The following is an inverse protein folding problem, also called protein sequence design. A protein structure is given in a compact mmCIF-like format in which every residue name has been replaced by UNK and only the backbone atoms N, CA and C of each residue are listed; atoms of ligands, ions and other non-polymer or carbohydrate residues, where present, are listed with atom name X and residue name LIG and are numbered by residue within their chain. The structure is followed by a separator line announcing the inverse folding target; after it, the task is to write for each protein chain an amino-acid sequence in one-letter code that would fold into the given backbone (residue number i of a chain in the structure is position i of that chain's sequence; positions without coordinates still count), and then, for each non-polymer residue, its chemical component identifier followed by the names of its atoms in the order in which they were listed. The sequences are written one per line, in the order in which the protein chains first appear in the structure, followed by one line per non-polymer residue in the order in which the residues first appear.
data_IF_432517972555
#
_entry.id   IF_432517972555
#
_cell.length_a   1.000
_cell.length_b   1.000
_cell.length_c   1.000
_cell.angle_alpha   90.00
_cell.angle_beta   90.00
_cell.angle_gamma   90.00
#
_symmetry.space_group_name_H-M   'P 1'
#
loop_
_entity.id
_entity.type
_entity.pdbx_description
1 polymer ?
#
# COMPACT_ATOMS: atom_id res chain seq x y z
N UNK A 1 -1.55 -13.83 6.64
CA UNK A 1 -0.75 -13.17 8.50
C UNK A 1 -1.11 -11.70 7.86
N UNK A 2 -0.98 -11.10 9.45
CA UNK A 2 -1.31 -9.76 9.13
C UNK A 2 0.33 -9.21 9.26
N UNK A 3 0.86 -8.32 8.44
CA UNK A 3 2.41 -7.70 8.22
C UNK A 3 2.14 -6.67 9.29
N UNK A 4 1.65 -5.29 8.51
CA UNK A 4 1.69 -4.09 8.87
C UNK A 4 -0.07 -3.20 9.34
N UNK A 5 0.38 -2.44 9.81
CA UNK A 5 -1.52 -1.26 9.93
C UNK A 5 -0.70 0.05 10.33
N UNK A 6 -1.60 0.69 9.50
CA UNK A 6 -1.87 2.13 9.29
C UNK A 6 -2.63 2.68 10.06
N UNK A 7 -3.19 3.29 10.94
CA UNK A 7 -4.52 4.54 10.49
C UNK A 7 -4.78 5.42 9.89
N UNK A 8 -5.77 5.40 9.06
CA UNK A 8 -5.86 6.16 7.70
C UNK A 8 -6.76 8.00 8.15
N UNK A 9 -7.35 7.46 9.66
CA UNK A 9 -8.95 8.25 9.98
C UNK A 9 -9.91 7.60 9.69
N UNK A 10 -10.89 8.48 10.38
CA UNK A 10 -12.58 8.30 10.10
C UNK A 10 -12.71 6.74 10.15
N UNK A 11 -12.15 6.13 10.81
CA UNK A 11 -12.22 4.97 11.40
C UNK A 11 -11.77 3.68 10.62
N UNK A 12 -10.92 4.43 9.65
CA UNK A 12 -10.65 3.00 8.84
C UNK A 12 -9.19 2.86 8.66
N UNK A 13 -8.68 1.28 8.84
CA UNK A 13 -6.96 1.28 8.49
C UNK A 13 -6.51 0.86 7.55
N UNK A 14 -5.28 0.94 6.78
CA UNK A 14 -4.48 0.14 5.88
C UNK A 14 -4.01 -0.74 6.45
N UNK A 15 -4.17 -2.16 6.32
CA UNK A 15 -3.45 -2.98 5.91
C UNK A 15 -2.79 -3.75 5.30
N UNK A 16 -1.24 -3.87 5.49
CA UNK A 16 -0.55 -5.03 4.42
C UNK A 16 -0.70 -6.51 5.27
N UNK A 17 -1.48 -7.57 4.30
CA UNK A 17 -1.45 -8.67 4.78
C UNK A 17 -0.59 -9.59 3.75
N UNK A 18 -0.84 -10.88 4.22
CA UNK A 18 -0.20 -11.97 3.45
C UNK A 18 -1.12 -13.13 3.23
N UNK A 19 -1.16 -13.69 1.97
CA UNK A 19 -1.84 -14.62 1.49
C UNK A 19 -1.08 -15.88 1.41
N UNK A 20 -1.42 -16.93 2.72
CA UNK A 20 -0.27 -17.98 2.60
C UNK A 20 -0.52 -19.24 1.29
N UNK A 21 -1.66 -19.45 0.51
CA UNK A 21 -1.63 -20.04 0.04
C UNK A 21 -1.42 -19.47 -1.31
N UNK A 22 -1.01 -18.40 -1.39
CA UNK A 22 0.64 -17.68 -2.62
C UNK A 22 1.33 -18.02 -2.51
N UNK A 23 1.85 -18.42 -1.19
CA UNK A 23 3.44 -18.84 -0.78
C UNK A 23 3.64 -17.84 0.49
N UNK A 24 4.50 -18.60 1.05
CA UNK A 24 5.27 -17.97 2.90
C UNK A 24 6.67 -17.58 2.17
N UNK A 25 6.96 -18.25 1.23
CA UNK A 25 8.66 -18.01 1.78
C UNK A 25 8.88 -16.68 1.06
N UNK A 26 10.55 -16.23 1.51
CA UNK A 26 10.74 -14.67 1.02
C UNK A 26 10.73 -13.81 -0.22
N UNK A 27 10.77 -14.85 -1.06
CA UNK A 27 10.45 -14.77 -2.13
C UNK A 27 8.93 -14.62 -2.81
N UNK A 28 7.74 -15.01 -2.51
CA UNK A 28 6.34 -15.16 -2.42
C UNK A 28 5.47 -13.66 -3.02
N UNK A 29 5.32 -13.51 -4.25
CA UNK A 29 4.77 -12.08 -4.36
C UNK A 29 2.99 -12.64 -3.57
N UNK A 30 3.01 -12.70 -2.72
CA UNK A 30 1.86 -12.99 -1.44
C UNK A 30 0.96 -12.02 -0.84
N UNK A 31 2.24 -10.90 -0.52
CA UNK A 31 1.01 -9.34 -0.09
C UNK A 31 0.99 -8.74 -0.45
N UNK A 32 -0.38 -8.27 -0.01
CA UNK A 32 -1.66 -6.93 -0.47
C UNK A 32 -2.03 -6.57 0.59
N UNK A 33 -2.90 -5.32 -0.03
CA UNK A 33 -3.04 -4.11 0.50
C UNK A 33 -4.66 -3.91 0.93
N UNK A 34 -5.10 -4.38 1.93
CA UNK A 34 -6.34 -4.09 2.36
C UNK A 34 -6.48 -3.13 3.10
N UNK A 35 -8.21 -2.23 3.25
CA UNK A 35 -8.64 -1.50 3.86
C UNK A 35 -9.90 -2.29 5.05
N UNK A 36 -9.69 -1.63 6.11
CA UNK A 36 -10.30 -2.32 7.21
C UNK A 36 -11.21 -1.06 7.70
N UNK A 37 -12.43 -1.39 7.67
CA UNK A 37 -13.29 -0.22 8.27
C UNK A 37 -13.57 -0.82 9.80
N UNK A 38 -13.65 -0.01 10.86
CA UNK A 38 -13.20 -0.32 11.91
C UNK A 38 -14.64 -0.51 12.74
N UNK A 39 -15.74 0.36 11.57
CA UNK A 39 -16.94 0.73 12.64
C UNK A 39 -18.00 -0.41 11.73
N UNK A 40 -17.54 -1.21 10.73
CA UNK A 40 -18.37 -2.11 10.05
C UNK A 40 -17.48 -3.42 10.50
N UNK A 41 -15.84 -3.23 10.83
CA UNK A 41 -15.50 -4.62 10.89
C UNK A 41 -15.37 -5.39 10.14
N UNK A 42 -15.87 -4.28 8.81
CA UNK A 42 -15.12 -5.57 7.21
C UNK A 42 -14.13 -4.95 6.85
N UNK A 43 -13.03 -5.80 5.71
CA UNK A 43 -12.17 -5.65 5.05
C UNK A 43 -12.33 -5.41 3.24
N UNK A 44 -11.92 -4.76 2.89
CA UNK A 44 -12.29 -4.58 1.48
C UNK A 44 -10.52 -4.43 0.95
N UNK A 45 -10.27 -5.20 -0.41
CA UNK A 45 -9.00 -4.97 -0.68
C UNK A 45 -8.98 -3.92 -1.66
N UNK A 46 -7.95 -2.87 -1.55
CA UNK A 46 -7.46 -1.64 -2.20
C UNK A 46 -7.60 -2.04 -3.97
N UNK A 47 -8.55 -0.93 -4.50
CA UNK A 47 -8.63 -1.37 -6.21
C UNK A 47 -8.31 -0.28 -6.77
N UNK A 48 -8.06 -0.38 -7.96
CA UNK A 48 -7.40 0.28 -8.93
C UNK A 48 -8.38 0.08 -9.82
N UNK A 49 -8.97 0.96 -10.95
CA UNK A 49 -9.96 0.71 -11.84
C UNK A 49 -10.61 -1.35 -11.77
N UNK A 50 -11.21 -1.35 -10.65
CA UNK A 50 -12.35 -2.48 -10.30
C UNK A 50 -11.36 -3.60 -9.75
N UNK A 51 -9.95 -3.38 -10.25
CA UNK A 51 -9.39 -4.52 -9.97
C UNK A 51 -8.13 -4.36 -8.75
N UNK A 52 -7.61 -5.29 -8.15
CA UNK A 52 -7.52 -5.65 -7.01
C UNK A 52 -5.87 -4.98 -7.25
N UNK A 53 -5.18 -4.02 -6.21
CA UNK A 53 -3.83 -3.94 -6.43
C UNK A 53 -3.05 -5.26 -6.23
N UNK A 54 -1.91 -5.51 -7.38
CA UNK A 54 -1.13 -6.79 -7.32
C UNK A 54 -0.69 -7.24 -6.49
N UNK A 55 -0.24 -8.17 -5.88
CA UNK A 55 0.60 -8.86 -4.72
C UNK A 55 1.67 -8.23 -5.25
N UNK A 56 2.72 -8.22 -4.20
CA UNK A 56 3.65 -7.41 -3.31
C UNK A 56 5.05 -8.62 -2.72
N UNK A 57 6.14 -8.69 -3.42
CA UNK A 57 6.64 -9.32 -2.89
C UNK A 57 8.20 -8.60 -1.80
N UNK A 58 8.72 -9.85 -1.18
CA UNK A 58 9.89 -9.24 -0.02
C UNK A 58 9.40 -8.88 0.87
N UNK A 59 10.30 -8.26 1.93
CA UNK A 59 10.27 -8.10 3.49
C UNK A 59 9.55 -7.15 4.02
N UNK A 60 9.15 -7.01 5.26
CA UNK A 60 8.33 -5.99 5.76
C UNK A 60 9.02 -4.76 5.72
N UNK A 61 8.46 -3.55 4.83
CA UNK A 61 9.43 -2.58 4.12
C UNK A 61 7.96 -1.35 4.59
N UNK A 62 8.03 -0.24 5.03
CA UNK A 62 7.68 0.44 5.41
C UNK A 62 6.97 1.38 4.40
N UNK A 63 6.10 0.61 3.06
CA UNK A 63 5.39 1.03 1.73
C UNK A 63 4.51 1.90 1.75
N UNK A 64 4.43 2.75 3.25
CA UNK A 64 2.90 3.63 3.00
C UNK A 64 3.49 5.29 3.72
N UNK A 65 2.89 6.21 3.19
CA UNK A 65 3.45 7.21 4.37
C UNK A 65 1.56 7.85 3.72
N UNK A 66 1.00 8.76 5.13
CA UNK A 66 0.05 9.36 4.68
C UNK A 66 -0.10 10.93 4.97
N UNK A 67 -0.79 11.13 4.29
CA UNK A 67 0.20 13.03 4.21
C UNK A 67 -1.53 14.09 3.47
N UNK A 68 -1.97 14.59 3.67
CA UNK A 68 -2.66 15.13 3.22
C UNK A 68 -4.83 15.01 2.82
N UNK A 69 -4.51 13.81 3.67
CA UNK A 69 -5.91 12.85 3.65
C UNK A 69 -5.73 11.70 2.37
N UNK A 70 -4.87 11.54 1.96
CA UNK A 70 -3.85 10.08 1.26
C UNK A 70 -3.25 9.41 1.82
N UNK A 71 -3.54 8.09 1.91
CA UNK A 71 -2.12 7.24 1.78
C UNK A 71 -1.83 6.95 0.16
N UNK A 72 -0.23 6.98 0.36
CA UNK A 72 0.90 6.50 -0.49
C UNK A 72 1.26 5.37 -0.48
N UNK A 73 1.02 4.24 -1.02
CA UNK A 73 0.97 2.66 -1.09
C UNK A 73 1.88 2.56 -2.35
N UNK A 74 2.82 1.95 -1.93
CA UNK A 74 4.16 1.01 -2.89
C UNK A 74 3.88 -0.14 -2.88
N UNK A 75 3.56 -0.34 -4.08
CA UNK A 75 3.54 -1.94 -4.47
C UNK A 75 4.39 -2.34 -5.46
N UNK A 76 5.05 -3.76 -5.28
CA UNK A 76 6.25 -4.15 -6.11
C UNK A 76 6.03 -5.34 -6.64
N UNK A 77 5.25 -5.68 -7.74
CA UNK A 77 4.61 -6.78 -8.58
C UNK A 77 5.71 -7.40 -9.03
N UNK A 78 5.31 -8.53 -9.71
CA UNK A 78 6.16 -9.89 -10.06
C UNK A 78 7.33 -9.40 -11.07
N UNK A 79 5.88 -9.22 -12.09
CA UNK A 79 6.22 -9.25 -13.67
C UNK A 79 6.45 -8.02 -14.29
N UNK A 80 6.34 -6.80 -13.36
CA UNK A 80 6.13 -5.12 -13.61
C UNK A 80 6.96 -4.29 -12.87
N UNK A 81 6.97 -2.97 -13.01
CA UNK A 81 8.02 -1.95 -11.88
C UNK A 81 7.14 -1.77 -10.54
N UNK A 82 7.94 -1.75 -9.91
CA UNK A 82 7.26 -0.90 -8.86
C UNK A 82 6.82 0.21 -9.20
N UNK A 83 5.65 1.01 -8.14
CA UNK A 83 4.81 1.97 -8.60
C UNK A 83 4.04 2.17 -7.40
N UNK A 84 3.82 3.57 -7.08
CA UNK A 84 2.92 4.16 -5.67
C UNK A 84 1.44 4.01 -6.42
N UNK A 85 0.50 3.78 -5.90
CA UNK A 85 -0.83 4.15 -5.61
C UNK A 85 -1.33 4.90 -4.61
N UNK A 86 -1.94 5.94 -5.10
CA UNK A 86 -2.97 6.89 -3.81
C UNK A 86 -4.21 6.65 -3.65
N UNK A 87 -4.51 6.35 -2.72
CA UNK A 87 -5.78 6.49 -1.69
C UNK A 87 -6.09 7.64 -1.06
N UNK A 88 -7.05 7.97 -1.84
CA UNK A 88 -7.95 8.76 -1.10
C UNK A 88 -8.84 8.72 0.13
N UNK A 89 -8.59 8.70 1.31
CA UNK A 89 -9.19 8.32 2.58
C UNK A 89 -10.74 8.95 2.52
N UNK A 90 -11.05 9.86 2.35
CA UNK A 90 -12.66 10.06 2.48
C UNK A 90 -13.29 9.31 1.49
N UNK A 91 -13.21 9.33 -0.16
CA UNK A 91 -13.38 8.74 -1.29
C UNK A 91 -13.32 7.27 -1.33
N UNK A 92 -12.36 6.72 -0.69
CA UNK A 92 -12.20 5.45 -0.82
C UNK A 92 -11.04 5.13 -2.66
N UNK A 93 -11.40 6.49 -3.27
CA UNK A 93 -10.85 6.51 -5.14
C UNK A 93 -9.10 6.04 -4.65
N UNK A 94 -8.96 5.55 -5.96
CA UNK A 94 -7.37 4.81 -6.00
C UNK A 94 -6.84 5.38 -7.32
N UNK A 95 -5.98 6.16 -7.16
CA UNK A 95 -4.91 6.87 -8.54
C UNK A 95 -4.15 6.23 -9.05
N UNK A 96 -3.00 5.82 -9.93
CA UNK A 96 -2.08 5.72 -9.75
C UNK A 96 -0.95 7.05 -10.14
N UNK A 97 0.42 6.35 -9.06
CA UNK A 97 1.46 8.00 -9.09
C UNK A 97 2.04 7.46 -9.68
N UNK A 98 3.56 7.65 -9.20
CA UNK A 98 4.48 7.34 -9.55
C UNK A 98 5.09 6.25 -9.91
N UNK A 99 5.75 6.32 -11.41
CA UNK A 99 6.51 4.82 -11.56
C UNK A 99 7.81 4.82 -11.23
N UNK A 100 7.96 3.88 -10.74
CA UNK A 100 9.84 3.34 -9.91
C UNK A 100 10.66 2.62 -11.16
N UNK A 101 11.86 3.27 -11.40
CA UNK A 101 12.35 2.86 -12.25
C UNK A 101 12.93 1.31 -12.38
N UNK A 102 13.49 0.41 -13.49
CA UNK A 102 13.80 -0.39 -13.27
C UNK A 102 14.87 -1.03 -12.74
N UNK A 103 14.94 -2.10 -11.90
CA UNK A 103 16.13 -2.33 -10.73
C UNK A 103 16.13 -1.65 -9.64
N UNK A 104 14.90 -0.59 -9.43
CA UNK A 104 14.55 0.44 -8.15
C UNK A 104 13.94 -0.34 -7.57
N UNK A 105 13.46 -0.21 -6.11
CA UNK A 105 12.46 -0.62 -5.24
C UNK A 105 12.36 0.52 -3.62
N UNK A 106 11.51 0.47 -3.21
CA UNK A 106 11.40 1.20 -2.12
C UNK A 106 11.71 0.24 -0.40
N UNK A 107 12.57 0.62 -0.06
CA UNK A 107 12.34 0.01 1.94
C UNK A 107 11.66 0.73 2.49
N UNK A 108 11.51 1.95 1.78
CA UNK A 108 10.48 3.09 2.86
C UNK A 108 9.51 4.19 2.24
N UNK A 109 8.60 5.20 2.44
CA UNK A 109 8.06 5.69 1.73
C UNK A 109 7.68 6.74 3.26
N UNK A 110 8.00 8.28 2.79
CA UNK A 110 8.45 9.42 4.33
C UNK A 110 7.82 10.66 3.15
N UNK A 111 7.41 11.18 4.58
CA UNK A 111 6.40 12.08 4.46
C UNK A 111 7.63 13.41 4.65
N UNK A 112 8.21 14.36 4.09
CA UNK A 112 9.26 15.34 4.66
C UNK A 112 8.90 16.58 4.66
N UNK A 113 8.66 17.26 5.73
CA UNK A 113 8.22 18.50 6.06
C UNK A 113 8.85 19.60 5.44
N UNK A 114 8.61 20.55 4.61
CA UNK A 114 9.14 21.39 3.86
C UNK A 114 9.58 22.72 5.13
N UNK A 115 10.09 22.61 5.71
CA UNK A 115 10.24 23.75 6.80
C UNK A 115 11.53 24.21 6.16
N UNK A 116 12.34 24.17 5.29
CA UNK A 116 13.72 24.55 4.48
C UNK A 116 13.08 25.08 3.16
N UNK A 117 12.30 25.04 1.95
CA UNK A 117 11.35 25.31 1.39
C UNK A 117 11.38 26.93 1.40
N UNK A 118 12.26 27.77 1.63
CA UNK A 118 12.37 29.19 0.84
C UNK A 118 12.32 29.40 -0.99
#
# INVERSE_FOLDING_TARGET
KLISLEYLGDGKVLAYARQDDLGMDIDSYSHYYTVIDLNTKTSSRVQYNGKDLPYSGGRFSQRTAIADGKAYIGVNPENTNPCIYIYDIKTGNVEKGADIAEGYYFEQIRVLDNEDAE
#
